data_IF_516956542067
#
_entry.id   IF_516956542067
#
_cell.length_a   1.000
_cell.length_b   1.000
_cell.length_c   1.000
_cell.angle_alpha   90.00
_cell.angle_beta   90.00
_cell.angle_gamma   90.00
#
_symmetry.space_group_name_H-M   'P 1'
#
loop_
_entity.id
_entity.type
_entity.pdbx_description
1 polymer ?
#
# COMPACT_ATOMS: atom_id res chain seq x y z
N UNK A 1 -14.36 -3.73 -20.49
CA UNK A 1 -14.16 -2.72 -20.37
C UNK A 1 -15.34 -1.78 -19.69
N UNK A 2 -15.41 -1.65 -18.89
CA UNK A 2 -16.90 -0.72 -18.54
C UNK A 2 -16.96 0.82 -18.92
N UNK A 3 -17.67 1.68 -18.90
CA UNK A 3 -18.21 2.73 -19.83
C UNK A 3 -17.54 3.90 -18.50
N UNK A 4 -17.52 4.98 -19.38
CA UNK A 4 -16.58 6.26 -18.69
C UNK A 4 -17.70 7.11 -17.62
N UNK A 5 -19.75 6.60 -18.04
CA UNK A 5 -20.33 7.09 -17.45
C UNK A 5 -20.66 6.74 -15.88
N UNK A 6 -19.81 4.90 -16.15
CA UNK A 6 -20.27 4.08 -14.27
C UNK A 6 -18.95 4.81 -13.99
N UNK A 7 -17.75 5.03 -14.50
CA UNK A 7 -16.18 5.63 -13.40
C UNK A 7 -16.86 7.26 -13.16
N UNK A 8 -18.01 7.96 -13.71
CA UNK A 8 -18.63 9.18 -13.53
C UNK A 8 -19.49 9.70 -12.54
N UNK A 9 -20.47 8.33 -12.46
CA UNK A 9 -21.27 7.65 -11.70
C UNK A 9 -20.47 7.59 -9.76
N UNK A 10 -19.57 6.82 -10.30
CA UNK A 10 -18.69 6.30 -8.86
C UNK A 10 -17.86 6.91 -8.27
N UNK A 11 -17.70 8.10 -9.27
CA UNK A 11 -16.30 9.42 -8.14
C UNK A 11 -17.49 9.90 -8.09
N UNK A 12 -18.87 10.72 -8.57
CA UNK A 12 -19.62 11.28 -7.77
C UNK A 12 -20.19 10.91 -6.40
N UNK A 13 -20.35 9.80 -6.10
CA UNK A 13 -20.83 8.68 -5.25
C UNK A 13 -19.80 8.81 -3.87
N UNK A 14 -18.83 8.59 -4.95
CA UNK A 14 -17.26 8.85 -3.75
C UNK A 14 -16.77 10.15 -3.27
N UNK A 15 -17.17 11.08 -4.04
CA UNK A 15 -17.25 12.48 -3.99
C UNK A 15 -15.31 12.86 -4.13
N UNK A 16 -15.10 11.93 -5.17
CA UNK A 16 -13.84 11.84 -5.55
C UNK A 16 -13.67 12.30 -7.22
N UNK A 17 -12.63 12.90 -7.80
CA UNK A 17 -12.43 12.93 -9.50
C UNK A 17 -12.22 11.80 -10.13
N UNK A 18 -13.06 11.79 -11.17
CA UNK A 18 -13.15 10.37 -12.05
C UNK A 18 -11.88 9.58 -12.17
N UNK A 19 -10.66 10.24 -12.57
CA UNK A 19 -9.32 9.63 -12.29
C UNK A 19 -9.01 8.98 -11.66
N UNK A 20 -9.55 9.20 -10.03
CA UNK A 20 -9.09 8.46 -8.94
C UNK A 20 -10.25 6.95 -8.73
N UNK A 21 -11.06 6.93 -9.11
CA UNK A 21 -12.12 5.88 -9.46
C UNK A 21 -11.84 5.03 -10.97
N UNK A 22 -11.15 5.82 -11.68
CA UNK A 22 -10.53 4.99 -13.13
C UNK A 22 -9.64 4.18 -12.36
N UNK A 23 -8.14 5.23 -11.83
CA UNK A 23 -7.25 4.17 -11.33
C UNK A 23 -7.15 3.46 -10.39
N UNK A 24 -8.05 3.33 -9.62
CA UNK A 24 -9.09 1.71 -8.96
C UNK A 24 -9.65 1.26 -9.71
N UNK A 25 -10.33 1.10 -10.63
CA UNK A 25 -10.16 0.55 -11.59
C UNK A 25 -9.26 -0.69 -12.71
N UNK A 26 -8.47 0.34 -12.62
CA UNK A 26 -7.13 -0.46 -13.77
C UNK A 26 -6.15 -0.95 -12.73
N UNK A 27 -6.06 -0.69 -11.33
CA UNK A 27 -5.14 -1.15 -10.54
C UNK A 27 -6.10 -3.07 -10.00
N UNK A 28 -7.63 -3.00 -10.31
CA UNK A 28 -8.05 -4.05 -10.00
C UNK A 28 -7.92 -5.21 -11.27
N UNK A 29 -7.74 -4.29 -12.48
CA UNK A 29 -7.00 -5.58 -13.41
C UNK A 29 -5.90 -6.24 -13.58
N UNK A 30 -5.21 -4.65 -13.23
CA UNK A 30 -3.59 -5.24 -13.40
C UNK A 30 -3.28 -6.50 -12.18
N UNK A 31 -4.34 -6.21 -10.72
CA UNK A 31 -4.18 -7.35 -10.00
C UNK A 31 -4.44 -8.80 -10.36
N UNK A 32 -5.51 -8.31 -11.54
CA UNK A 32 -6.42 -9.83 -12.26
C UNK A 32 -5.25 -10.33 -12.91
N UNK A 33 -4.01 -9.55 -13.44
CA UNK A 33 -3.10 -10.41 -14.70
C UNK A 33 -2.09 -10.57 -13.55
N UNK A 34 -1.84 -9.80 -12.21
CA UNK A 34 -0.26 -10.14 -11.37
C UNK A 34 -1.09 -11.87 -10.81
N UNK A 35 -2.14 -12.00 -10.35
CA UNK A 35 -2.62 -13.37 -9.34
C UNK A 35 -2.58 -14.08 -10.84
N UNK A 36 -3.05 -13.94 -12.05
CA UNK A 36 -3.05 -14.80 -12.85
C UNK A 36 -1.60 -15.22 -13.68
N UNK A 37 -0.64 -14.99 -13.47
CA UNK A 37 0.75 -15.84 -13.38
C UNK A 37 1.44 -15.86 -12.54
N UNK A 38 1.94 -17.52 -13.45
CA UNK A 38 1.83 -18.53 -12.06
C UNK A 38 3.15 -17.99 -11.07
N UNK A 39 4.31 -17.29 -11.95
CA UNK A 39 5.62 -16.72 -11.31
C UNK A 39 5.31 -15.18 -10.53
N UNK A 40 4.34 -14.72 -10.69
CA UNK A 40 4.47 -13.25 -9.90
C UNK A 40 3.38 -14.21 -8.44
N UNK A 41 2.49 -14.85 -8.78
CA UNK A 41 1.51 -15.43 -7.82
C UNK A 41 1.73 -16.29 -6.61
N UNK A 42 3.09 -17.42 -7.19
CA UNK A 42 3.99 -17.80 -6.26
C UNK A 42 4.62 -17.04 -5.75
N UNK A 43 5.46 -16.27 -5.64
CA UNK A 43 6.46 -15.07 -4.79
C UNK A 43 5.98 -14.00 -4.53
N UNK A 44 4.79 -13.14 -4.79
CA UNK A 44 4.42 -11.96 -4.32
C UNK A 44 3.66 -11.88 -3.71
N UNK A 45 3.56 -11.05 -2.34
CA UNK A 45 2.61 -10.99 -1.17
C UNK A 45 2.32 -9.29 -1.24
N UNK A 46 0.78 -8.88 -1.48
CA UNK A 46 0.77 -7.88 -1.86
C UNK A 46 0.14 -7.50 -0.44
N UNK A 47 0.84 -5.89 -0.68
CA UNK A 47 1.07 -4.68 0.62
C UNK A 47 0.30 -3.52 0.56
N UNK A 48 0.82 -2.54 0.86
CA UNK A 48 0.43 -1.41 0.69
C UNK A 48 -0.63 -0.81 1.09
N UNK A 49 -1.54 0.71 0.83
CA UNK A 49 -2.99 1.37 0.82
C UNK A 49 -3.55 0.40 -0.34
N UNK A 50 -3.19 -0.08 -1.25
CA UNK A 50 -3.70 -0.93 -2.00
C UNK A 50 -4.57 -1.45 -1.89
N UNK A 51 -3.65 -2.92 -1.07
CA UNK A 51 -3.39 -3.57 -0.54
C UNK A 51 -5.23 -3.47 0.78
N UNK A 52 -4.72 -2.35 1.78
CA UNK A 52 -5.77 -2.25 2.60
C UNK A 52 -7.21 -1.75 1.99
N UNK A 53 -7.27 -1.31 1.09
CA UNK A 53 -8.47 -0.95 0.03
C UNK A 53 -9.20 -2.03 -0.42
N UNK A 54 -8.62 -2.78 -1.39
CA UNK A 54 -8.82 -3.80 -2.27
C UNK A 54 -8.90 -5.56 -1.39
N UNK A 55 -8.60 -5.25 -0.33
CA UNK A 55 -8.38 -7.07 0.27
C UNK A 55 -9.44 -6.81 1.75
N UNK A 56 -9.11 -5.65 2.08
CA UNK A 56 -9.53 -5.60 4.04
C UNK A 56 -10.74 -4.56 4.00
N UNK A 57 -10.85 -3.06 3.26
CA UNK A 57 -11.45 -2.62 3.79
C UNK A 57 -11.83 -1.13 2.52
N UNK A 58 -13.24 -1.91 1.80
CA UNK A 58 -13.90 -1.59 0.34
C UNK A 58 -14.09 -0.18 0.57
N UNK A 59 -14.52 0.54 1.76
CA UNK A 59 -14.94 1.81 1.94
C UNK A 59 -13.45 2.56 2.02
N UNK A 60 -12.06 2.27 2.08
CA UNK A 60 -10.82 2.86 2.56
C UNK A 60 -10.73 4.10 1.80
N UNK A 61 -9.89 4.79 2.44
CA UNK A 61 -9.01 6.08 1.34
C UNK A 61 -8.25 5.51 -0.22
N UNK A 62 -9.00 6.01 -1.31
CA UNK A 62 -8.16 5.54 -2.41
C UNK A 62 -7.05 5.65 -2.45
N UNK A 63 -5.72 4.57 -3.30
CA UNK A 63 -4.88 4.27 -3.08
C UNK A 63 -4.06 4.32 -4.93
N UNK A 64 -2.75 4.52 -5.16
CA UNK A 64 -2.55 4.80 -6.15
C UNK A 64 -1.42 3.74 -6.87
N UNK A 65 -0.94 3.18 -5.91
CA UNK A 65 0.00 2.36 -6.61
C UNK A 65 -0.10 0.78 -5.96
N UNK A 66 0.97 0.00 -6.89
CA UNK A 66 0.47 -1.41 -5.95
C UNK A 66 2.17 -1.55 -5.21
N UNK A 67 1.76 -1.96 -4.45
CA UNK A 67 3.29 -2.87 -3.58
C UNK A 67 3.49 -3.84 -2.91
N UNK A 68 4.44 -4.74 -3.66
CA UNK A 68 4.76 -6.01 -3.34
C UNK A 68 6.27 -6.24 -2.43
N UNK A 69 5.91 -7.39 -1.73
CA UNK A 69 7.20 -8.11 -1.20
C UNK A 69 7.42 -9.53 -1.71
N UNK A 70 8.67 -9.67 -2.38
CA UNK A 70 9.00 -11.01 -2.44
C UNK A 70 9.18 -11.97 -2.10
N UNK A 71 9.09 -12.98 -1.49
CA UNK A 71 9.39 -13.63 -0.44
C UNK A 71 10.23 -15.05 -0.96
N UNK A 72 10.30 -15.16 -2.51
CA UNK A 72 11.43 -15.57 -2.94
C UNK A 72 12.45 -15.29 -3.68
N UNK A 73 13.86 -15.41 -3.84
CA UNK A 73 14.75 -14.98 -4.91
C UNK A 73 14.18 -14.52 -6.13
N UNK A 74 14.59 -13.77 -6.85
CA UNK A 74 14.22 -13.63 -8.27
C UNK A 74 15.23 -12.94 -9.20
N UNK A 75 15.87 -13.49 -10.36
CA UNK A 75 16.35 -11.86 -11.44
C UNK A 75 15.38 -11.22 -11.96
N UNK A 76 16.06 -9.99 -11.83
CA UNK A 76 15.60 -8.90 -12.28
C UNK A 76 14.66 -8.87 -13.92
N UNK A 77 15.34 -10.01 -14.92
CA UNK A 77 14.97 -9.76 -16.15
C UNK A 77 13.79 -11.05 -16.03
N UNK A 78 13.55 -12.11 -15.27
CA UNK A 78 12.80 -12.24 -15.44
C UNK A 78 11.05 -12.27 -14.59
N UNK A 79 12.00 -11.24 -13.42
CA UNK A 79 10.70 -10.47 -13.27
C UNK A 79 9.86 -9.84 -14.02
N UNK A 80 11.13 -8.67 -14.99
CA UNK A 80 10.37 -7.76 -15.92
C UNK A 80 9.70 -8.43 -16.81
N UNK A 81 10.07 -9.58 -17.48
CA UNK A 81 9.05 -10.47 -18.48
C UNK A 81 7.66 -10.98 -17.46
N UNK A 82 7.58 -11.29 -16.71
CA UNK A 82 6.71 -11.76 -15.82
C UNK A 82 5.89 -10.58 -15.81
N UNK A 83 5.91 -9.67 -15.13
CA UNK A 83 5.38 -8.34 -15.25
C UNK A 83 4.41 -7.74 -16.70
N UNK A 84 5.38 -7.88 -17.67
CA UNK A 84 5.26 -7.68 -18.78
C UNK A 84 3.95 -8.51 -19.39
N UNK A 85 3.93 -10.17 -18.99
CA UNK A 85 2.50 -10.68 -19.64
C UNK A 85 1.81 -10.86 -18.57
N UNK A 86 2.09 -10.48 -17.22
CA UNK A 86 0.76 -10.35 -16.51
C UNK A 86 0.19 -8.91 -17.14
N UNK A 87 1.00 -7.81 -17.15
CA UNK A 87 -0.31 -6.94 -17.65
C UNK A 87 -0.59 -6.65 -19.36
N UNK A 88 0.11 -7.62 -20.15
CA UNK A 88 -0.39 -8.14 -21.45
C UNK A 88 -1.37 -9.05 -20.81
N UNK A 89 -2.08 -9.78 -20.45
CA UNK A 89 -3.38 -10.44 -19.93
C UNK A 89 -4.11 -9.61 -19.22
N UNK A 90 -3.71 -8.87 -18.19
CA UNK A 90 -4.78 -7.84 -18.15
C UNK A 90 -5.18 -6.94 -18.90
N UNK A 91 -4.97 -6.22 -20.03
CA UNK A 91 -4.93 -5.40 -21.08
C UNK A 91 -5.90 -6.35 -22.09
N UNK A 92 -5.63 -7.56 -22.75
CA UNK A 92 -6.77 -8.51 -22.89
C UNK A 92 -8.05 -8.82 -22.36
N UNK A 93 -7.62 -9.03 -21.27
CA UNK A 93 -8.78 -9.30 -20.13
C UNK A 93 -10.10 -8.16 -20.18
N UNK A 94 -9.33 -6.57 -19.99
CA UNK A 94 -10.23 -5.93 -19.44
C UNK A 94 -10.56 -4.48 -20.49
N UNK A 95 -9.55 -4.96 -21.63
CA UNK A 95 -9.77 -3.60 -22.81
C UNK A 95 -9.10 -2.51 -22.52
N UNK A 96 -8.61 -2.25 -21.03
CA UNK A 96 -7.62 -1.45 -20.75
C UNK A 96 -6.53 -1.44 -21.65
N UNK A 97 -5.64 -0.66 -22.28
CA UNK A 97 -4.62 -0.35 -22.76
C UNK A 97 -3.41 0.27 -21.51
N UNK A 98 -3.28 -1.53 -21.44
CA UNK A 98 -1.79 -1.60 -20.29
C UNK A 98 -0.31 -1.49 -20.95
N UNK A 99 -0.20 -0.90 -22.77
CA UNK A 99 0.53 -0.25 -22.76
C UNK A 99 1.24 0.86 -23.73
N UNK A 100 0.03 1.90 -23.16
CA UNK A 100 -0.51 2.81 -24.00
C UNK A 100 1.44 3.89 -24.12
N UNK A 101 1.95 3.80 -23.43
CA UNK A 101 3.77 4.06 -23.82
C UNK A 101 4.43 2.92 -22.81
N UNK A 102 5.82 3.08 -23.49
CA UNK A 102 6.88 1.97 -22.66
C UNK A 102 6.66 2.12 -21.44
N UNK A 103 6.97 0.90 -20.82
CA UNK A 103 7.21 1.35 -19.14
C UNK A 103 8.67 1.78 -18.66
N UNK A 104 8.59 2.09 -17.78
CA UNK A 104 9.78 3.23 -17.21
C UNK A 104 10.02 2.00 -15.95
N UNK A 105 11.56 1.04 -16.07
CA UNK A 105 11.32 -0.11 -15.41
C UNK A 105 12.71 0.75 -14.34
N UNK A 106 13.20 0.74 -12.77
CA UNK A 106 14.32 1.19 -12.70
C UNK A 106 14.52 0.30 -11.09
N UNK A 107 15.46 0.12 -10.82
CA UNK A 107 16.42 -0.53 -9.48
C UNK A 107 16.37 0.42 -8.53
N UNK A 108 15.56 0.50 -7.68
CA UNK A 108 15.81 1.94 -5.76
C UNK A 108 16.87 0.96 -5.04
N UNK A 109 17.75 1.08 -4.67
CA UNK A 109 18.44 0.70 -3.61
C UNK A 109 18.11 1.34 -2.79
N UNK A 110 17.46 0.98 -1.53
CA UNK A 110 17.74 2.06 -0.44
C UNK A 110 18.54 1.53 0.58
N UNK A 111 18.90 2.49 1.95
CA UNK A 111 19.77 2.27 2.55
C UNK A 111 19.66 1.04 3.08
N UNK A 112 20.16 0.09 3.52
CA UNK A 112 20.64 -0.97 4.16
C UNK A 112 20.77 -2.02 2.84
N UNK A 113 21.24 -1.63 1.86
CA UNK A 113 21.26 -2.52 0.96
C UNK A 113 19.91 -3.70 0.29
N UNK A 114 18.63 -2.72 0.41
CA UNK A 114 17.64 -3.39 -0.31
C UNK A 114 17.42 -2.82 -1.74
N UNK A 115 16.99 -3.93 -2.30
CA UNK A 115 16.45 -3.55 -3.52
C UNK A 115 14.92 -3.44 -3.81
N UNK A 116 14.56 -2.60 -4.61
CA UNK A 116 12.85 -2.10 -5.09
C UNK A 116 12.74 -2.58 -6.68
N UNK A 117 12.71 -3.11 -6.96
CA UNK A 117 12.16 -3.08 -8.97
C UNK A 117 10.86 -1.95 -8.49
N UNK A 118 11.31 -0.84 -9.43
CA UNK A 118 10.05 -0.25 -9.73
C UNK A 118 9.71 0.01 -11.14
N UNK A 119 8.42 -0.31 -11.47
CA UNK A 119 7.60 -0.23 -13.02
C UNK A 119 6.95 0.71 -13.03
N UNK A 120 7.21 2.12 -13.96
CA UNK A 120 5.74 2.86 -13.89
C UNK A 120 5.57 1.84 -15.66
N UNK A 121 4.15 1.98 -15.57
CA UNK A 121 3.43 1.21 -16.27
C UNK A 121 2.37 2.27 -16.80
N UNK A 122 2.20 2.72 -17.83
CA UNK A 122 1.04 4.01 -18.68
C UNK A 122 0.30 3.35 -19.09
N UNK A 123 -0.97 4.15 -18.91
CA UNK A 123 -2.73 2.97 -19.30
C UNK A 123 -3.69 4.07 -19.88
N UNK A 124 -4.47 3.23 -20.92
CA UNK A 124 -5.29 4.31 -21.46
C UNK A 124 -6.89 3.39 -20.83
N UNK A 125 -7.66 4.02 -20.41
CA UNK A 125 -9.00 3.50 -19.68
C UNK A 125 -10.21 4.12 -20.67
N UNK A 126 -11.20 3.62 -19.16
CA UNK A 126 -12.51 4.18 -20.18
C UNK A 126 -13.31 5.61 -20.14
N UNK A 127 -12.09 6.08 -19.01
CA UNK A 127 -12.44 7.98 -19.02
C UNK A 127 -11.16 8.44 -19.46
N UNK A 128 -10.00 8.55 -19.42
CA UNK A 128 -8.36 8.61 -20.09
C UNK A 128 -8.63 8.09 -21.51
N UNK A 129 -9.43 8.13 -22.35
CA UNK A 129 -9.32 7.49 -23.77
C UNK A 129 -7.83 8.26 -24.93
N UNK A 130 -7.21 9.40 -24.45
CA UNK A 130 -6.31 9.88 -25.30
C UNK A 130 -5.31 10.91 -24.36
N UNK A 131 -4.30 11.54 -25.16
CA UNK A 131 -3.59 12.28 -24.25
C UNK A 131 -2.41 11.82 -24.25
N UNK A 132 -1.42 12.16 -22.60
CA UNK A 132 -0.66 11.41 -21.87
C UNK A 132 -1.32 10.44 -20.88
N UNK A 133 -0.87 9.33 -21.15
CA UNK A 133 -1.29 8.44 -20.54
C UNK A 133 -1.16 8.26 -19.02
N UNK A 134 -1.95 7.84 -17.96
CA UNK A 134 -1.17 8.29 -16.27
C UNK A 134 -0.66 6.85 -16.38
N UNK A 135 0.45 6.97 -15.01
CA UNK A 135 1.19 6.31 -15.16
C UNK A 135 0.75 5.24 -13.97
N UNK A 136 0.72 4.06 -13.65
CA UNK A 136 0.83 3.00 -12.06
C UNK A 136 2.06 2.82 -12.16
N UNK A 137 2.34 2.77 -10.73
CA UNK A 137 3.63 2.37 -9.95
C UNK A 137 3.52 0.54 -9.74
N UNK A 138 4.03 0.54 -9.79
CA UNK A 138 4.44 -0.94 -9.15
C UNK A 138 6.01 -1.12 -8.76
N UNK A 139 5.69 -1.28 -7.18
CA UNK A 139 7.02 -1.30 -6.42
C UNK A 139 6.61 -3.30 -5.91
N UNK A 140 8.04 -3.61 -6.46
CA UNK A 140 8.30 -4.83 -5.64
C UNK A 140 9.99 -5.07 -5.18
N UNK A 141 9.37 -5.21 -4.29
CA UNK A 141 10.40 -5.27 -2.19
C UNK A 141 11.28 -6.50 -2.66
N UNK A 142 12.68 -6.87 -2.70
CA UNK A 142 13.41 -7.50 -2.41
C UNK A 142 13.77 -7.41 -1.11
N UNK A 143 14.10 -8.89 -0.70
CA UNK A 143 14.38 -9.02 0.83
C UNK A 143 13.75 -8.23 1.93
N UNK A 144 12.57 -8.04 1.71
CA UNK A 144 11.88 -7.73 2.60
C UNK A 144 11.37 -8.21 4.37
N UNK A 145 11.67 -8.48 5.50
CA UNK A 145 11.76 -9.02 6.62
C UNK A 145 10.55 -9.22 6.83
N UNK A 146 9.54 -10.11 6.86
CA UNK A 146 8.18 -10.38 7.74
C UNK A 146 8.16 -10.83 8.93
N UNK A 147 7.40 -9.81 9.49
CA UNK A 147 7.02 -10.79 10.93
C UNK A 147 5.87 -11.82 11.05
N UNK A 148 5.17 -11.33 10.30
CA UNK A 148 3.61 -12.30 10.25
C UNK A 148 4.19 -12.99 9.00
N UNK A 149 3.02 -14.10 9.04
CA UNK A 149 2.71 -15.02 7.75
C UNK A 149 1.51 -14.29 7.04
N UNK A 150 2.10 -14.39 5.24
CA UNK A 150 0.99 -13.58 4.76
C UNK A 150 -0.13 -14.35 4.64
N UNK A 151 -1.35 -14.00 5.01
CA UNK A 151 -2.89 -14.19 4.28
C UNK A 151 -3.41 -14.37 3.07
N UNK A 152 -4.20 -15.37 2.64
CA UNK A 152 -4.97 -15.62 1.33
C UNK A 152 -6.70 -14.50 1.39
N UNK A 153 -6.36 -13.25 0.55
CA UNK A 153 -7.17 -12.52 0.75
C UNK A 153 -8.17 -12.35 -0.59
N UNK A 154 -9.58 -12.26 -0.61
CA UNK A 154 -9.95 -11.77 -1.60
C UNK A 154 -10.04 -10.87 -2.69
N UNK A 155 -9.70 -10.49 -3.62
CA UNK A 155 -9.63 -8.71 -4.56
C UNK A 155 -11.01 -7.92 -4.70
N UNK A 156 -11.74 -6.96 -3.90
CA UNK A 156 -12.73 -6.83 -3.75
C UNK A 156 -12.72 -5.63 -5.29
N UNK A 157 -13.24 -5.90 -6.33
CA UNK A 157 -13.61 -5.16 -7.36
C UNK A 157 -14.94 -4.09 -7.49
N UNK A 158 -15.48 -2.99 -7.18
CA UNK A 158 -16.40 -2.93 -6.96
C UNK A 158 -17.30 -2.37 -8.01
N UNK A 159 -17.28 -2.83 -9.23
CA UNK A 159 -17.36 -2.84 -10.86
C UNK A 159 -18.24 -3.58 -11.30
N UNK A 160 -19.10 -2.70 -12.73
CA UNK A 160 -19.98 -3.78 -13.50
C UNK A 160 -19.91 -5.19 -13.93
N UNK A 161 -18.61 -5.00 -14.25
CA UNK A 161 -17.49 -6.22 -14.56
C UNK A 161 -17.03 -6.85 -13.66
N UNK A 162 -17.28 -6.75 -12.18
CA UNK A 162 -16.73 -7.58 -11.20
C UNK A 162 -16.73 -9.10 -11.36
N UNK A 163 -17.60 -9.84 -11.99
CA UNK A 163 -18.07 -11.11 -12.31
C UNK A 163 -16.82 -11.73 -13.70
N UNK A 164 -16.27 -10.84 -14.26
CA UNK A 164 -15.08 -10.92 -15.03
C UNK A 164 -14.05 -11.06 -14.49
N UNK A 165 -13.72 -11.22 -13.07
CA UNK A 165 -12.44 -10.85 -12.32
C UNK A 165 -12.73 -11.90 -11.23
N UNK A 166 -13.79 -12.57 -10.69
CA UNK A 166 -13.87 -13.74 -9.91
C UNK A 166 -13.98 -14.53 -10.09
N UNK A 167 -13.56 -15.30 -9.03
CA UNK A 167 -12.98 -15.48 -7.69
C UNK A 167 -11.26 -15.02 -7.69
N UNK A 168 -11.04 -13.58 -7.38
CA UNK A 168 -9.80 -13.38 -7.31
C UNK A 168 -8.88 -12.92 -6.26
N UNK A 169 -8.36 -14.02 -6.12
CA UNK A 169 -7.29 -14.19 -4.36
C UNK A 169 -5.83 -13.68 -4.80
N UNK A 170 -5.54 -13.26 -3.46
CA UNK A 170 -3.84 -13.17 -3.28
C UNK A 170 -3.24 -13.58 -2.24
N UNK A 171 -2.20 -13.71 -2.07
CA UNK A 171 -1.42 -13.59 -0.97
C UNK A 171 -1.22 -11.61 -0.61
N UNK A 172 -1.66 -11.68 0.97
CA UNK A 172 -1.25 -10.27 1.72
C UNK A 172 -1.03 -10.47 2.83
N UNK A 173 -0.25 -9.09 3.20
CA UNK A 173 0.43 -9.22 4.23
C UNK A 173 -1.16 -9.10 5.63
N UNK A 174 -0.76 -9.83 6.33
CA UNK A 174 -1.64 -9.45 7.77
C UNK A 174 -2.04 -8.20 8.39
N UNK A 175 -2.69 -7.84 8.68
CA UNK A 175 -2.97 -6.03 9.43
C UNK A 175 -1.90 -5.83 10.08
N UNK A 176 -1.53 -7.17 11.14
CA UNK A 176 -0.18 -6.78 12.22
C UNK A 176 0.94 -6.17 11.78
N UNK A 177 1.23 -6.79 10.15
CA UNK A 177 2.62 -6.70 9.39
C UNK A 177 2.46 -5.37 8.83
N UNK A 178 0.99 -5.15 8.56
CA UNK A 178 0.82 -3.48 7.81
C UNK A 178 0.98 -2.70 8.93
N UNK A 179 0.28 -2.83 9.74
CA UNK A 179 0.55 -2.00 11.24
C UNK A 179 2.11 -1.66 11.88
N UNK A 180 3.34 -3.05 11.98
CA UNK A 180 4.66 -2.45 11.78
C UNK A 180 4.92 -2.10 11.41
N UNK A 181 4.62 -1.96 9.90
CA UNK A 181 5.28 -1.70 8.71
C UNK A 181 5.06 -0.01 8.73
N UNK A 182 3.69 0.41 8.98
CA UNK A 182 3.60 1.59 9.15
C UNK A 182 4.07 2.37 10.34
N UNK A 183 4.23 1.70 11.42
CA UNK A 183 4.95 2.22 12.67
C UNK A 183 6.21 2.16 12.20
N UNK A 184 6.94 1.34 11.68
CA UNK A 184 8.63 1.61 11.35
C UNK A 184 8.65 2.60 10.48
N UNK A 185 7.61 3.05 9.33
CA UNK A 185 7.98 4.31 8.76
C UNK A 185 7.72 5.28 9.18
N UNK A 186 6.95 5.67 10.18
CA UNK A 186 6.31 6.72 11.00
C UNK A 186 7.45 7.35 11.75
N UNK A 187 8.40 6.03 12.33
CA UNK A 187 9.37 6.25 13.26
C UNK A 187 10.48 6.90 13.15
N UNK A 188 11.50 6.77 11.82
CA UNK A 188 12.65 6.77 11.54
C UNK A 188 13.08 6.17 9.88
N UNK A 189 12.00 5.70 8.97
CA UNK A 189 12.22 5.23 8.10
C UNK A 189 12.17 6.29 7.31
N UNK A 190 11.36 7.23 6.96
CA UNK A 190 10.62 8.15 6.28
C UNK A 190 11.48 9.47 6.78
N UNK A 191 12.40 10.14 5.50
CA UNK A 191 12.94 11.32 6.18
C UNK A 191 11.48 12.77 5.82
N UNK A 192 10.82 12.67 5.00
CA UNK A 192 9.72 13.40 4.95
C UNK A 192 8.38 12.76 5.53
N UNK A 193 7.73 13.62 6.09
CA UNK A 193 6.39 13.44 6.52
C UNK A 193 5.19 12.55 5.44
N UNK A 194 4.70 12.03 5.68
CA UNK A 194 3.87 10.92 4.79
C UNK A 194 2.60 10.23 5.61
N UNK A 195 1.26 11.64 5.53
CA UNK A 195 0.04 11.73 5.95
C UNK A 195 -0.90 9.83 6.11
N UNK A 196 -0.34 9.71 4.78
CA UNK A 196 -1.38 8.24 4.80
C UNK A 196 -0.57 7.56 5.69
N UNK A 197 0.39 7.43 6.03
CA UNK A 197 1.22 6.10 7.14
C UNK A 197 0.40 6.60 8.36
N UNK A 198 -0.04 7.68 9.14
CA UNK A 198 -0.70 8.32 10.19
C UNK A 198 -1.86 7.79 9.73
N UNK A 199 -2.96 7.97 8.76
CA UNK A 199 -4.39 7.64 8.39
C UNK A 199 -4.08 6.00 8.23
N UNK A 200 -2.91 5.08 7.87
CA UNK A 200 -3.15 3.58 8.08
C UNK A 200 -3.29 3.24 9.43
N UNK A 201 -2.40 3.85 9.99
CA UNK A 201 -2.05 3.54 11.66
C UNK A 201 -3.18 3.79 12.26
N UNK A 202 -3.65 5.22 12.24
CA UNK A 202 -5.45 5.66 12.65
C UNK A 202 -6.46 4.13 12.55
N UNK A 203 -6.44 3.81 10.94
CA UNK A 203 -7.54 3.04 10.88
C UNK A 203 -6.96 1.45 11.47
N UNK A 204 -6.12 1.01 11.46
CA UNK A 204 -6.04 -0.12 12.15
C UNK A 204 -5.79 -0.21 13.43
N UNK A 205 -6.00 0.49 14.48
CA UNK A 205 -5.69 0.79 16.13
C UNK A 205 -7.22 -0.42 16.48
N UNK A 206 -8.24 -0.36 15.96
CA UNK A 206 -9.26 -1.47 16.53
C UNK A 206 -9.55 -3.06 15.96
N UNK A 207 -8.44 -2.80 14.73
CA UNK A 207 -8.24 -3.95 13.84
C UNK A 207 -7.34 -4.86 13.78
N UNK A 208 -6.38 -4.72 14.85
CA UNK A 208 -5.41 -5.63 15.09
C UNK A 208 -4.80 -5.93 16.54
N UNK A 209 -4.56 -7.01 16.94
CA UNK A 209 -4.00 -7.38 18.13
C UNK A 209 -2.73 -6.74 18.62
N UNK A 210 -2.62 -5.39 19.86
CA UNK A 210 -1.45 -4.66 19.65
C UNK A 210 -0.68 -5.99 20.25
N UNK A 211 -1.10 -6.96 21.28
CA UNK A 211 0.13 -7.50 21.43
C UNK A 211 1.00 -8.57 20.40
N UNK A 212 0.49 -9.54 19.49
CA UNK A 212 0.84 -9.21 18.34
C UNK A 212 2.18 -7.93 17.80
N UNK A 213 1.28 -7.54 17.55
CA UNK A 213 2.27 -6.09 16.69
C UNK A 213 3.74 -5.70 17.64
N UNK A 214 3.47 -5.83 19.07
CA UNK A 214 4.10 -6.00 19.72
C UNK A 214 5.04 -7.00 19.60
N UNK A 215 4.93 -8.44 19.59
CA UNK A 215 6.13 -9.20 18.94
C UNK A 215 6.33 -9.17 17.84
N UNK A 216 5.95 -8.32 16.52
CA UNK A 216 6.61 -8.56 15.33
C UNK A 216 7.55 -7.01 15.64
N UNK A 217 7.43 -5.84 15.85
CA UNK A 217 7.50 -5.12 15.35
C UNK A 217 8.96 -4.85 15.63
N UNK A 218 9.72 -5.33 17.14
CA UNK A 218 11.44 -5.82 16.83
C UNK A 218 11.59 -6.02 16.13
N UNK A 219 11.20 -7.09 15.30
CA UNK A 219 12.03 -7.86 14.08
C UNK A 219 11.62 -6.51 13.07
N UNK A 220 10.53 -5.72 12.94
CA UNK A 220 10.51 -5.05 11.55
C UNK A 220 11.53 -3.73 11.56
N UNK A 221 11.77 -3.16 13.18
CA UNK A 221 12.82 -1.64 13.54
C UNK A 221 14.37 -2.72 13.31
N UNK A 222 14.75 -4.05 14.31
CA UNK A 222 16.23 -4.31 13.76
C UNK A 222 16.39 -4.62 12.57
N UNK A 223 15.30 -4.88 11.43
CA UNK A 223 15.79 -4.76 10.11
C UNK A 223 16.46 -3.85 9.16
N UNK A 224 16.01 -2.43 10.00
CA UNK A 224 16.06 -0.88 9.33
C UNK A 224 17.73 -0.61 10.41
N UNK A 225 17.69 -1.15 11.42
CA UNK A 225 18.70 -0.70 12.40
C UNK A 225 18.34 0.64 13.17
N UNK A 226 16.73 0.77 13.71
CA UNK A 226 15.83 1.39 14.09
C UNK A 226 16.05 1.01 15.28
N UNK A 227 16.69 1.49 16.64
CA UNK A 227 16.36 1.19 18.20
C UNK A 227 14.87 1.30 18.64
N UNK A 228 14.58 0.30 19.71
CA UNK A 228 13.47 0.73 20.27
C UNK A 228 13.46 2.59 21.24
N UNK A 229 14.55 3.03 21.09
CA UNK A 229 14.95 4.50 21.89
C UNK A 229 14.56 5.36 20.93
N UNK A 230 14.73 4.98 19.72
CA UNK A 230 13.96 5.93 18.72
C UNK A 230 12.55 6.30 18.77
N UNK A 231 11.68 5.09 19.41
CA UNK A 231 10.60 5.72 19.32
C UNK A 231 10.11 6.73 20.82
N UNK A 232 10.46 7.59 20.32
CA UNK A 232 10.48 8.84 21.11
C UNK A 232 8.87 10.10 20.58
N UNK A 233 8.31 9.80 21.84
CA UNK A 233 6.66 11.22 21.49
C UNK A 233 7.54 12.28 20.83
N UNK A 234 8.77 12.83 21.53
CA UNK A 234 9.00 14.22 21.21
C UNK A 234 9.30 14.56 19.58
N UNK A 235 10.02 13.14 19.27
CA UNK A 235 10.55 13.41 17.82
C UNK A 235 9.28 13.56 16.48
N UNK A 236 8.41 12.80 17.11
CA UNK A 236 7.30 12.98 16.35
C UNK A 236 6.26 14.09 16.40
N UNK A 237 6.20 15.00 17.67
CA UNK A 237 5.79 16.19 17.62
C UNK A 237 6.26 17.31 17.24
N UNK A 238 7.27 17.46 17.07
CA UNK A 238 8.37 18.15 16.43
C UNK A 238 7.98 18.43 14.92
N UNK A 239 6.87 17.16 14.17
CA UNK A 239 6.88 17.19 13.07
C UNK A 239 5.86 17.63 12.62
N UNK A 240 5.29 17.69 13.61
CA UNK A 240 3.15 18.09 13.51
C UNK A 240 2.65 18.45 12.62
N UNK A 241 3.39 19.56 11.63
CA UNK A 241 3.01 20.66 11.06
C UNK A 241 3.40 20.51 9.32
N UNK A 242 4.44 19.24 9.23
CA UNK A 242 5.09 18.88 8.22
C UNK A 242 3.57 17.55 7.96
N UNK A 243 2.77 17.08 9.19
CA UNK A 243 2.32 15.65 8.59
C UNK A 243 1.23 16.61 8.20
N UNK A 244 0.69 17.95 9.17
CA UNK A 244 -0.49 18.46 8.36
C UNK A 244 -0.42 18.84 6.73
N UNK A 245 0.20 19.55 6.85
CA UNK A 245 0.86 20.10 5.17
C UNK A 245 0.34 19.15 4.19
N UNK A 246 0.80 17.93 4.56
CA UNK A 246 1.05 16.33 3.85
C UNK A 246 -0.45 16.13 3.23
N UNK A 247 -0.67 16.25 4.67
CA UNK A 247 -2.68 16.01 4.98
C UNK A 247 -3.36 16.48 4.04
N UNK A 248 -3.00 17.51 4.22
CA UNK A 248 -4.36 18.21 3.45
C UNK A 248 -3.86 18.55 1.49
N UNK A 249 -2.47 18.24 1.16
CA UNK A 249 -1.80 18.00 -0.07
C UNK A 249 -1.84 16.61 -0.55
N UNK A 250 -1.78 15.63 0.33
CA UNK A 250 -1.09 14.59 -0.45
C UNK A 250 -2.54 12.95 0.18
N UNK A 251 -3.74 13.55 1.62
CA UNK A 251 -4.43 12.45 1.80
C UNK A 251 -6.18 13.04 1.02
N UNK A 252 -6.19 14.22 1.73
CA UNK A 252 -7.70 14.46 1.30
C UNK A 252 -8.49 14.27 0.41
N UNK A 253 -8.01 14.47 -1.20
CA UNK A 253 -8.63 14.43 -1.76
C UNK A 253 -8.56 12.59 -2.32
N UNK A 254 -7.86 11.49 -1.59
CA UNK A 254 -8.29 10.56 -1.47
C UNK A 254 -9.13 9.81 -0.77
N UNK A 255 -10.11 10.50 0.22
CA UNK A 255 -10.82 10.65 1.09
C UNK A 255 -12.35 10.43 0.79
N UNK A 256 -13.00 8.95 1.13
CA UNK A 256 -14.32 9.21 0.24
C UNK A 256 -15.40 10.06 1.32
N UNK A 257 -16.44 11.04 0.80
CA UNK A 257 -16.97 11.45 1.56
C UNK A 257 -17.41 10.64 2.91
N UNK A 258 -17.26 11.64 4.28
CA UNK A 258 -17.29 10.59 5.53
C UNK A 258 -16.75 9.77 6.02
N UNK A 259 -15.36 9.61 5.56
CA UNK A 259 -14.10 9.19 5.85
C UNK A 259 -12.93 9.98 6.27
N UNK A 260 -13.64 11.51 5.60
CA UNK A 260 -12.67 12.76 6.33
C UNK A 260 -12.52 12.95 7.42
N UNK A 261 -11.77 12.60 7.91
CA UNK A 261 -11.56 13.48 9.47
C UNK A 261 -10.66 14.51 9.79
N UNK A 262 -10.97 14.99 10.71
CA UNK A 262 -9.90 16.27 10.94
C UNK A 262 -8.47 15.86 11.26
N UNK A 263 -7.50 16.60 10.78
CA UNK A 263 -5.90 15.88 11.08
C UNK A 263 -5.68 15.85 12.35
N UNK A 264 -6.50 16.58 13.26
CA UNK A 264 -5.83 16.25 14.75
C UNK A 264 -6.77 15.13 15.57
N UNK A 265 -8.10 14.82 15.24
CA UNK A 265 -9.03 13.35 15.14
C UNK A 265 -7.94 12.06 15.04
N UNK A 266 -7.10 12.16 14.14
CA UNK A 266 -6.13 11.30 13.42
C UNK A 266 -4.64 11.04 13.97
N UNK A 267 -4.14 12.34 14.66
CA UNK A 267 -3.24 12.71 15.18
C UNK A 267 -2.76 12.33 16.30
N UNK A 268 -3.56 12.95 16.75
CA UNK A 268 -3.42 12.62 19.11
C UNK A 268 -3.84 11.19 19.17
N UNK A 269 -5.00 10.13 18.55
CA UNK A 269 -4.83 8.85 19.06
C UNK A 269 -3.41 7.96 18.61
N UNK A 270 -3.42 8.62 17.27
CA UNK A 270 -1.87 8.15 16.82
C UNK A 270 -0.67 8.28 17.66
N UNK A 271 -0.30 9.63 18.03
CA UNK A 271 0.65 10.15 19.41
C UNK A 271 0.56 9.04 20.10
N UNK A 272 -0.48 9.40 20.68
CA UNK A 272 -0.87 8.40 21.96
C UNK A 272 -0.54 6.94 22.14
N UNK A 273 -0.75 6.41 20.63
CA UNK A 273 -0.66 5.06 20.36
C UNK A 273 1.08 4.54 20.52
N UNK A 274 1.54 5.13 19.91
CA UNK A 274 3.10 5.26 19.60
C UNK A 274 4.01 5.33 20.26
N UNK A 275 3.30 6.78 21.53
CA UNK A 275 3.97 6.91 22.56
C UNK A 275 4.13 5.61 24.05
N UNK A 276 2.74 4.90 24.00
CA UNK A 276 2.35 3.62 24.78
C UNK A 276 3.21 2.61 24.30
N UNK A 277 2.98 2.40 22.91
CA UNK A 277 3.78 1.17 22.03
C UNK A 277 5.75 1.16 22.73
N UNK A 278 5.60 2.55 22.47
CA UNK A 278 7.48 2.64 22.74
C UNK A 278 7.64 2.99 24.16
N UNK A 279 7.03 2.66 25.20
CA UNK A 279 7.09 2.94 26.88
C UNK A 279 7.43 1.07 26.94
N UNK A 280 6.34 0.57 26.33
CA UNK A 280 6.05 -0.94 26.91
C UNK A 280 7.53 -1.75 25.72
N UNK A 281 8.13 -1.96 24.81
CA UNK A 281 9.15 -1.62 24.04
C UNK A 281 10.20 -1.85 24.80
N UNK A 282 10.89 -0.73 25.65
CA UNK A 282 11.44 -0.19 26.52
C UNK A 282 11.27 -0.87 27.93
N UNK A 283 9.67 -1.17 28.56
CA UNK A 283 9.99 -2.00 29.79
C UNK A 283 10.14 -3.11 29.71
N UNK A 284 9.95 -3.96 28.68
CA UNK A 284 10.18 -5.71 28.27
C UNK A 284 11.49 -5.64 28.20
N UNK A 285 12.38 -4.68 28.08
CA UNK A 285 13.62 -4.91 27.87
C UNK A 285 14.77 -5.06 29.53
N UNK A 286 13.91 -4.58 30.49
CA UNK A 286 14.05 -4.35 31.68
C UNK A 286 14.12 -5.25 32.47
N UNK A 287 13.42 -6.55 31.61
CA UNK A 287 12.60 -7.75 32.44
C UNK A 287 13.98 -8.60 32.33
N UNK A 288 14.56 -8.62 31.20
CA UNK A 288 15.41 -10.07 30.68
C UNK A 288 16.87 -9.55 30.80
N UNK A 289 17.06 -8.36 31.64
CA UNK A 289 18.74 -8.38 32.10
C UNK A 289 18.76 -9.36 33.29
N UNK A 290 19.87 -10.58 32.78
CA UNK A 290 20.43 -11.57 34.64
C UNK A 290 20.88 -10.02 35.73
#
# INVERSE_FOLDING_TARGET
MIRDAEIRRLAGAAGVEPRIVERDYALGWALRGIAGDEYLSGRLVFKGGTCLRKCYFPDYRFSEDLDFTATEWFGWKEMEEAVARAFATASELSGIDFAAQEPRVRIIEEEYGRETLRFTLYWLGPHTTAGSPPGVRLDITRDEVLAFEPVLRTVVHPFSDSEDLAPLRMRCYALEEVMAEKIRAVLGQRIFAVSRDLYDIFSLLDQVDEKRVLEGLPKKLHARGIGADGMGREDLTTRREEYRADWERNLLHLLPPGAGREFHEVWDPVVDYLSRLGASLRGGRKADLP
#
